data_IF_571375772046
#
_entry.id   IF_571375772046
#
_cell.length_a   1.000
_cell.length_b   1.000
_cell.length_c   1.000
_cell.angle_alpha   90.00
_cell.angle_beta   90.00
_cell.angle_gamma   90.00
#
_symmetry.space_group_name_H-M   'P 1'
#
loop_
_entity.id
_entity.type
_entity.pdbx_description
1 polymer ?
#
# COMPACT_ATOMS: atom_id res chain seq x y z
N UNK A 1 -23.24 48.99 28.32
CA UNK A 1 -21.97 48.10 27.79
C UNK A 1 -22.33 47.11 27.39
N UNK A 2 -22.03 46.95 26.09
CA UNK A 2 -21.78 46.29 25.34
C UNK A 2 -20.48 44.89 24.92
N UNK A 3 -20.86 43.77 25.52
CA UNK A 3 -19.79 43.01 25.32
C UNK A 3 -19.50 42.60 23.79
N UNK A 4 -18.58 42.89 23.33
CA UNK A 4 -17.47 42.57 22.18
C UNK A 4 -17.81 40.75 22.35
N UNK A 5 -18.36 39.80 21.88
CA UNK A 5 -18.23 38.11 21.73
C UNK A 5 -17.15 38.16 21.50
N UNK A 6 -16.32 37.34 21.81
CA UNK A 6 -14.71 36.99 21.96
C UNK A 6 -14.87 36.28 20.46
N UNK A 7 -14.88 36.10 19.33
CA UNK A 7 -14.38 35.62 18.14
C UNK A 7 -13.09 34.80 18.55
N UNK A 8 -13.38 33.05 18.56
CA UNK A 8 -12.32 32.05 19.22
C UNK A 8 -11.98 32.30 17.51
N UNK A 9 -10.51 32.37 17.41
CA UNK A 9 -9.17 32.12 16.37
C UNK A 9 -9.00 30.82 15.95
N UNK A 10 -10.15 30.18 15.49
CA UNK A 10 -10.10 28.54 14.49
C UNK A 10 -8.54 28.50 14.38
N UNK A 11 -7.81 28.08 14.75
CA UNK A 11 -6.11 27.69 14.14
C UNK A 11 -6.72 26.91 12.91
N UNK A 12 -6.29 27.61 12.16
CA UNK A 12 -6.16 26.73 10.82
C UNK A 12 -5.19 25.19 11.14
N UNK A 13 -5.03 24.59 11.20
CA UNK A 13 -4.25 23.68 11.06
C UNK A 13 -3.67 22.95 9.42
N UNK A 14 -2.60 23.67 8.81
CA UNK A 14 -2.25 23.06 7.56
C UNK A 14 -1.38 21.83 7.38
N UNK A 15 -1.89 20.85 8.47
CA UNK A 15 -1.47 19.12 7.95
C UNK A 15 -2.71 18.76 7.88
N UNK A 16 -2.05 17.98 6.45
CA UNK A 16 -3.06 16.94 5.31
C UNK A 16 -3.93 15.74 6.29
N UNK A 17 -4.96 15.12 6.30
CA UNK A 17 -5.27 14.11 7.02
C UNK A 17 -5.34 13.41 5.96
N UNK A 18 -4.23 12.46 6.34
CA UNK A 18 -3.97 10.79 5.87
C UNK A 18 -4.49 10.23 6.40
N UNK A 19 -5.49 9.35 5.37
CA UNK A 19 -6.06 8.15 5.54
C UNK A 19 -5.71 7.20 4.44
N UNK A 20 -4.31 6.83 5.08
CA UNK A 20 -3.20 5.00 5.06
C UNK A 20 -4.04 4.04 4.38
N UNK A 21 -4.02 3.77 3.18
CA UNK A 21 -4.33 2.40 2.83
C UNK A 21 -2.94 1.11 2.35
N UNK A 22 -3.28 0.31 2.41
CA UNK A 22 -2.52 -0.92 1.88
C UNK A 22 -2.80 -1.84 1.24
N UNK A 23 -1.93 -2.01 0.01
CA UNK A 23 -2.35 -3.23 -0.93
C UNK A 23 -1.30 -3.99 -0.89
N UNK A 24 -1.66 -5.64 -0.44
CA UNK A 24 -0.48 -6.36 -0.88
C UNK A 24 -0.62 -6.68 -2.26
N UNK A 25 0.60 -7.13 -2.54
CA UNK A 25 0.79 -8.14 -4.33
C UNK A 25 1.30 -9.17 -3.60
N UNK A 26 1.13 -10.04 -5.17
CA UNK A 26 1.83 -11.53 -4.85
C UNK A 26 1.69 -12.31 -6.32
N UNK A 27 2.81 -12.80 -6.74
CA UNK A 27 2.91 -13.67 -8.20
C UNK A 27 2.74 -15.08 -7.83
N UNK A 28 1.95 -14.92 -8.76
CA UNK A 28 1.11 -16.67 -9.28
C UNK A 28 2.69 -17.71 -8.78
N UNK A 29 3.55 -17.54 -9.09
CA UNK A 29 4.66 -18.55 -8.54
C UNK A 29 5.37 -18.55 -7.33
N UNK A 30 4.78 -17.43 -6.41
CA UNK A 30 5.06 -17.55 -4.94
C UNK A 30 4.12 -17.72 -3.96
N UNK A 31 3.95 -18.18 -2.92
CA UNK A 31 2.79 -18.61 -2.05
C UNK A 31 1.95 -17.20 -1.35
N UNK A 32 1.02 -17.06 -1.94
CA UNK A 32 0.46 -15.90 -1.84
C UNK A 32 0.05 -15.23 -0.32
N UNK A 33 -0.24 -16.32 0.50
CA UNK A 33 -0.26 -16.47 2.18
C UNK A 33 1.02 -15.97 2.49
N UNK A 34 2.04 -16.38 1.80
CA UNK A 34 3.08 -15.83 2.37
C UNK A 34 3.31 -13.93 2.67
N UNK A 35 2.52 -13.36 1.43
CA UNK A 35 2.28 -11.73 1.04
C UNK A 35 1.20 -11.22 2.18
N UNK A 36 0.41 -12.09 1.98
CA UNK A 36 -0.79 -11.58 3.44
C UNK A 36 -0.65 -11.75 5.01
N UNK A 37 0.17 -12.62 5.01
CA UNK A 37 0.68 -13.13 6.31
C UNK A 37 1.85 -11.75 6.77
N UNK A 38 2.37 -11.75 6.07
CA UNK A 38 3.67 -10.40 6.45
C UNK A 38 2.44 -8.60 6.20
N UNK A 39 1.59 -9.10 5.47
CA UNK A 39 0.94 -7.36 5.43
C UNK A 39 0.18 -7.46 6.46
N UNK A 40 -0.38 -8.74 7.10
CA UNK A 40 -1.51 -8.75 8.55
C UNK A 40 -0.67 -8.31 9.81
N UNK A 41 0.87 -8.70 9.25
CA UNK A 41 1.83 -8.15 10.29
C UNK A 41 2.04 -6.86 10.75
N UNK A 42 2.13 -6.36 9.39
CA UNK A 42 2.41 -4.73 9.11
C UNK A 42 1.16 -4.05 9.90
N UNK A 43 0.34 -4.51 9.54
CA UNK A 43 -1.28 -3.76 9.90
C UNK A 43 -1.05 -3.90 11.68
N UNK A 44 -0.84 -5.38 12.03
CA UNK A 44 -1.01 -5.05 13.32
C UNK A 44 0.61 -4.44 14.21
N UNK A 45 1.27 -4.27 13.93
CA UNK A 45 2.21 -3.71 13.94
C UNK A 45 1.95 -2.03 13.77
N UNK A 46 1.69 -1.57 12.70
CA UNK A 46 0.89 -0.43 13.10
C UNK A 46 0.36 0.26 14.16
N UNK A 47 0.56 1.15 14.28
CA UNK A 47 0.12 2.03 15.41
C UNK A 47 -0.66 3.29 15.22
N UNK A 48 -0.64 3.97 13.65
CA UNK A 48 -1.47 4.93 13.33
C UNK A 48 -2.93 4.15 12.93
N UNK A 49 -3.38 5.09 12.25
CA UNK A 49 -5.07 4.27 10.99
C UNK A 49 -4.46 3.84 10.46
N UNK A 50 -4.75 2.98 9.66
CA UNK A 50 -4.18 1.96 8.29
C UNK A 50 -5.23 0.70 7.82
N UNK A 51 -5.96 1.43 6.36
CA UNK A 51 -7.02 0.58 6.13
C UNK A 51 -6.22 -0.96 5.08
N UNK A 52 -6.50 -1.98 5.59
CA UNK A 52 -5.63 -2.71 5.05
C UNK A 52 -7.03 -3.47 3.66
N UNK A 53 -6.25 -3.09 2.58
CA UNK A 53 -7.60 -3.79 1.43
C UNK A 53 -7.39 -5.50 1.65
N UNK A 54 -8.87 -5.75 1.23
CA UNK A 54 -8.65 -7.51 1.70
C UNK A 54 -8.53 -7.93 0.13
N UNK A 55 -7.89 -7.22 -1.08
CA UNK A 55 -7.42 -7.73 -2.24
C UNK A 55 -5.95 -7.75 -1.96
N UNK A 56 -5.60 -9.09 -2.46
CA UNK A 56 -4.01 -9.13 -2.69
C UNK A 56 -4.20 -9.11 -4.64
N UNK A 57 -3.24 -8.60 -4.81
CA UNK A 57 -3.22 -8.37 -6.33
C UNK A 57 -1.90 -9.13 -6.99
N UNK A 58 -2.48 -10.31 -7.89
CA UNK A 58 -2.15 -10.97 -8.42
C UNK A 58 -2.07 -10.65 -10.09
N UNK A 59 -3.14 -9.99 -10.78
CA UNK A 59 -3.74 -9.52 -11.93
C UNK A 59 -4.16 -8.14 -11.81
N UNK A 60 -4.26 -8.22 -13.19
CA UNK A 60 -5.14 -6.68 -13.68
C UNK A 60 -6.83 -6.44 -13.04
N UNK A 61 -7.12 -7.24 -12.99
CA UNK A 61 -8.71 -7.80 -12.61
C UNK A 61 -8.64 -7.28 -10.91
N UNK A 62 -7.59 -7.99 -10.19
CA UNK A 62 -7.20 -7.81 -9.18
C UNK A 62 -6.67 -6.34 -8.50
N UNK A 63 -5.89 -5.95 -9.88
CA UNK A 63 -5.57 -4.52 -9.39
C UNK A 63 -6.98 -3.41 -9.47
N UNK A 64 -7.71 -3.49 -10.45
CA UNK A 64 -9.07 -2.85 -10.80
C UNK A 64 -9.77 -2.78 -9.23
N UNK A 65 -10.29 -4.12 -8.47
CA UNK A 65 -10.59 -4.60 -7.65
C UNK A 65 -10.27 -3.89 -6.35
N UNK A 66 -8.75 -3.88 -6.09
CA UNK A 66 -8.27 -3.01 -4.80
C UNK A 66 -7.97 -1.92 -5.58
N UNK A 67 -7.72 -0.77 -6.12
CA UNK A 67 -8.05 0.51 -6.17
C UNK A 67 -9.42 1.08 -6.06
N UNK A 68 -10.88 -0.20 -6.38
CA UNK A 68 -12.03 0.64 -6.36
C UNK A 68 -12.22 0.62 -4.70
N UNK A 69 -11.56 -0.71 -4.33
CA UNK A 69 -11.83 -0.54 -2.88
C UNK A 69 -11.53 0.23 -1.93
N UNK A 70 -10.03 0.97 -2.38
CA UNK A 70 -9.31 1.59 -1.04
C UNK A 70 -9.85 2.86 -1.65
N UNK A 71 -10.36 3.29 -2.94
CA UNK A 71 -11.50 4.26 -3.00
C UNK A 71 -12.53 4.52 -2.20
N UNK A 72 -13.05 3.45 -2.07
CA UNK A 72 -15.02 3.17 -1.44
C UNK A 72 -14.32 3.83 0.04
N UNK A 73 -12.88 3.11 0.81
CA UNK A 73 -12.86 3.62 1.88
C UNK A 73 -11.81 5.13 2.35
N UNK A 74 -12.59 5.51 1.01
CA UNK A 74 -11.76 7.02 1.30
C UNK A 74 -10.04 7.11 1.26
N UNK A 75 -9.38 6.23 1.20
CA UNK A 75 -7.83 6.29 0.94
C UNK A 75 -7.78 7.54 0.48
N UNK A 76 -6.22 8.02 0.81
CA UNK A 76 -5.84 9.12 0.40
C UNK A 76 -4.55 9.10 0.03
N UNK A 77 -4.06 8.14 0.19
CA UNK A 77 -2.06 7.61 0.37
C UNK A 77 -2.10 6.06 0.54
N UNK A 78 -1.24 5.37 -0.58
CA UNK A 78 -1.02 4.03 -0.46
C UNK A 78 0.48 3.59 -0.16
N UNK A 79 0.18 2.73 0.48
CA UNK A 79 0.78 1.35 1.01
C UNK A 79 1.11 0.45 -0.54
N UNK A 80 1.99 0.17 -1.82
CA UNK A 80 1.60 -0.62 -2.27
C UNK A 80 2.81 -1.98 -1.88
N UNK A 81 2.68 -3.16 -1.10
CA UNK A 81 3.29 -4.21 -0.48
C UNK A 81 4.15 -5.36 -0.81
N UNK A 82 5.20 -5.23 -1.22
CA UNK A 82 5.46 -6.23 -2.09
C UNK A 82 5.89 -7.28 -0.97
N UNK A 83 4.79 -8.36 -0.64
CA UNK A 83 5.17 -9.78 0.07
C UNK A 83 6.11 -10.62 -0.69
N UNK A 84 5.90 -10.63 -1.37
CA UNK A 84 6.92 -11.30 -2.36
C UNK A 84 7.30 -10.59 -3.55
N UNK A 85 7.25 -11.37 -4.57
CA UNK A 85 8.31 -10.86 -6.18
C UNK A 85 7.12 -9.82 -6.38
N UNK A 86 5.93 -10.06 -6.45
CA UNK A 86 4.79 -9.20 -7.02
C UNK A 86 4.66 -9.05 -8.62
N UNK A 87 3.51 -9.17 -8.85
CA UNK A 87 3.17 -9.01 -10.08
C UNK A 87 3.60 -7.57 -11.00
N UNK A 88 4.31 -7.81 -12.11
CA UNK A 88 5.13 -6.31 -12.46
C UNK A 88 4.69 -5.19 -12.97
N UNK A 89 3.77 -5.75 -13.80
CA UNK A 89 2.26 -4.90 -14.34
C UNK A 89 1.06 -4.24 -13.26
N UNK A 90 0.49 -5.18 -12.86
CA UNK A 90 -0.67 -4.89 -12.24
C UNK A 90 0.08 -3.95 -10.83
N UNK A 91 1.29 -4.27 -9.98
CA UNK A 91 1.24 -3.27 -8.93
C UNK A 91 1.79 -1.79 -9.27
N UNK A 92 2.34 -1.69 -10.45
CA UNK A 92 2.15 -0.67 -11.23
C UNK A 92 1.61 0.43 -11.61
N UNK A 93 0.74 -0.23 -11.92
CA UNK A 93 -1.15 -0.14 -12.51
C UNK A 93 -1.73 0.90 -11.20
N UNK A 94 -1.21 -0.06 -10.16
CA UNK A 94 -1.92 0.54 -8.83
C UNK A 94 -1.50 2.21 -8.64
N UNK A 95 -0.52 2.52 -8.83
CA UNK A 95 -0.25 4.04 -8.76
C UNK A 95 -0.59 4.83 -9.95
N UNK A 96 -0.70 4.23 -11.19
CA UNK A 96 -1.33 4.94 -12.09
C UNK A 96 -2.91 4.81 -11.75
N UNK A 97 -3.51 4.11 -11.40
CA UNK A 97 -5.08 4.24 -11.17
C UNK A 97 -5.55 4.89 -10.06
N UNK A 98 -4.51 5.42 -9.31
CA UNK A 98 -4.92 5.84 -7.87
C UNK A 98 -4.71 7.28 -7.60
N UNK A 99 -5.24 8.03 -7.09
CA UNK A 99 -4.84 9.38 -7.14
C UNK A 99 -4.54 10.39 -6.32
N UNK A 100 -3.51 9.24 -5.61
CA UNK A 100 -2.83 10.10 -4.03
C UNK A 100 -1.56 9.42 -4.31
N UNK A 101 -0.43 9.89 -3.59
CA UNK A 101 0.54 9.12 -3.23
C UNK A 101 0.39 7.51 -3.24
N UNK A 102 1.53 6.95 -3.96
CA UNK A 102 1.74 5.11 -3.44
C UNK A 102 3.40 5.43 -3.11
N UNK A 103 3.75 4.52 -1.88
CA UNK A 103 4.94 3.88 -1.30
C UNK A 103 4.81 2.59 -2.02
N UNK A 104 5.43 2.48 -2.10
CA UNK A 104 6.40 0.62 -3.02
C UNK A 104 7.10 0.68 -1.45
N UNK A 105 6.93 -0.98 -1.01
CA UNK A 105 7.40 -1.66 -0.11
C UNK A 105 7.60 -2.79 -0.40
N UNK A 106 9.02 -3.29 -0.19
CA UNK A 106 9.04 -4.49 -0.10
C UNK A 106 9.50 -5.75 0.97
N UNK A 107 9.33 -6.86 1.39
CA UNK A 107 9.90 -7.05 3.09
C UNK A 107 10.99 -7.96 2.47
N UNK A 108 11.21 -7.72 3.42
CA UNK A 108 13.05 -8.57 3.81
C UNK A 108 12.84 -9.91 3.97
N UNK A 109 13.12 -10.67 3.20
CA UNK A 109 13.71 -12.25 3.48
C UNK A 109 13.42 -12.43 4.76
N UNK A 110 13.21 -13.55 5.32
CA UNK A 110 12.98 -14.36 6.89
C UNK A 110 14.55 -14.55 7.10
N UNK A 111 14.71 -15.66 8.16
CA UNK A 111 16.23 -15.62 8.69
C UNK A 111 16.66 -16.66 8.64
N UNK A 112 16.89 -16.16 6.58
CA UNK A 112 17.49 -17.43 5.85
C UNK A 112 17.09 -18.64 5.31
N UNK A 113 15.79 -18.92 5.88
CA UNK A 113 14.81 -19.80 5.01
C UNK A 113 14.85 -19.43 3.29
N UNK A 114 15.49 -19.86 2.95
CA UNK A 114 15.30 -19.85 1.53
C UNK A 114 14.71 -20.95 0.71
N UNK A 115 14.31 -21.63 1.32
CA UNK A 115 13.44 -22.90 0.84
C UNK A 115 12.02 -22.69 0.93
N UNK A 116 11.18 -22.54 1.92
CA UNK A 116 10.06 -22.44 2.77
C UNK A 116 9.64 -20.84 2.76
N UNK A 117 10.41 -19.94 2.80
CA UNK A 117 10.13 -18.56 3.10
C UNK A 117 10.67 -17.57 1.92
N UNK A 118 10.94 -18.30 1.02
CA UNK A 118 11.79 -17.33 0.31
C UNK A 118 10.61 -16.14 -0.71
N UNK A 119 10.33 -15.11 -0.67
CA UNK A 119 9.63 -14.27 -1.19
C UNK A 119 10.02 -13.59 -2.48
N UNK A 120 11.26 -13.32 -2.77
CA UNK A 120 12.22 -12.74 -3.87
C UNK A 120 11.68 -11.04 -3.43
N UNK A 121 11.05 -10.41 -2.86
CA UNK A 121 10.50 -9.07 -2.77
C UNK A 121 11.53 -7.97 -3.28
N UNK A 122 12.37 -8.33 -2.56
CA UNK A 122 13.94 -7.00 -3.69
C UNK A 122 13.99 -7.01 -4.95
N UNK A 123 13.83 -8.40 -5.49
CA UNK A 123 14.41 -8.65 -6.47
C UNK A 123 12.74 -8.06 -7.23
N UNK A 124 11.71 -8.07 -6.93
CA UNK A 124 10.05 -7.67 -7.32
C UNK A 124 10.54 -6.09 -7.34
N UNK A 125 11.07 -5.60 -6.06
CA UNK A 125 11.28 -3.82 -6.10
C UNK A 125 12.17 -3.34 -6.85
N UNK A 126 13.32 -4.27 -7.52
CA UNK A 126 14.29 -3.64 -8.97
C UNK A 126 13.25 -3.72 -10.03
N UNK A 127 12.66 -4.76 -10.23
CA UNK A 127 11.34 -4.69 -11.44
C UNK A 127 10.76 -3.91 -11.23
N UNK A 128 9.39 -3.71 -9.91
CA UNK A 128 8.96 -2.77 -9.87
C UNK A 128 9.46 -1.23 -10.32
N UNK A 129 9.89 -0.90 -9.94
CA UNK A 129 11.29 0.24 -9.60
C UNK A 129 11.68 0.93 -11.53
N UNK A 130 11.98 -0.27 -11.88
CA UNK A 130 12.44 0.19 -13.27
C UNK A 130 10.96 0.49 -14.39
N UNK A 131 9.92 -0.58 -14.17
CA UNK A 131 9.06 -0.47 -14.78
C UNK A 131 7.64 1.32 -14.45
N UNK A 132 7.68 1.40 -12.65
CA UNK A 132 7.47 2.91 -12.64
C UNK A 132 8.21 3.89 -13.58
N UNK A 133 9.16 3.85 -13.41
CA UNK A 133 10.05 4.67 -14.53
C UNK A 133 9.58 4.95 -15.71
N UNK A 134 9.12 3.60 -16.52
CA UNK A 134 8.97 3.18 -17.55
C UNK A 134 7.42 3.79 -18.14
N UNK A 135 6.77 4.39 -17.21
CA UNK A 135 5.41 4.92 -17.06
C UNK A 135 4.86 6.46 -17.16
N UNK A 136 6.25 7.03 -16.94
CA UNK A 136 6.29 8.95 -16.90
C UNK A 136 5.77 9.06 -18.19
#
# INVERSE_FOLDING_TARGET
>A
MITKPHRKRLKMNNLPVVKLGIVAVSRDCFPIELSQKRRAAIRAAYKGDLYECPVTVENEQDMLKAVEDVKKAECNALVVFLGNFGPETPETLIAKNFDGPCMFVAAAEGDGDMINGRGDAYCGMLNCSYNLGMRH
#
